data_IF_343317505498
#
_entry.id   IF_343317505498
#
_cell.length_a   1.000
_cell.length_b   1.000
_cell.length_c   1.000
_cell.angle_alpha   90.00
_cell.angle_beta   90.00
_cell.angle_gamma   90.00
#
_symmetry.space_group_name_H-M   'P 1'
#
loop_
_entity.id
_entity.type
_entity.pdbx_description
1 polymer ?
#
# COMPACT_ATOMS: atom_id res chain seq x y z
N UNK A 1 1.62 -23.13 -5.82
CA UNK A 1 3.07 -22.16 -5.81
C UNK A 1 3.14 -21.24 -7.02
N UNK A 2 2.98 -20.09 -6.93
CA UNK A 2 2.90 -19.01 -7.95
C UNK A 2 4.13 -19.37 -8.71
N UNK A 3 3.38 -18.93 -10.05
CA UNK A 3 4.65 -19.85 -11.31
C UNK A 3 5.60 -18.60 -10.82
N UNK A 4 7.24 -18.43 -11.64
CA UNK A 4 7.94 -17.08 -11.50
C UNK A 4 7.79 -16.97 -12.71
N UNK A 5 7.63 -14.90 -12.64
CA UNK A 5 7.49 -14.42 -14.06
C UNK A 5 8.50 -14.41 -14.64
N UNK A 6 8.25 -14.99 -16.34
CA UNK A 6 8.73 -15.53 -17.17
C UNK A 6 9.78 -14.46 -17.74
N UNK A 7 10.46 -14.05 -17.24
CA UNK A 7 11.55 -12.33 -17.53
C UNK A 7 12.37 -12.77 -18.96
N UNK A 8 11.83 -13.53 -19.27
CA UNK A 8 13.28 -13.81 -21.27
C UNK A 8 12.28 -13.64 -21.89
N UNK A 9 10.91 -13.41 -22.18
CA UNK A 9 10.23 -12.75 -22.99
C UNK A 9 10.37 -11.23 -23.09
N UNK A 10 10.55 -10.68 -24.38
CA UNK A 10 10.64 -9.21 -24.86
C UNK A 10 9.68 -8.66 -24.82
N UNK A 11 8.77 -8.48 -23.96
CA UNK A 11 8.17 -7.58 -23.47
C UNK A 11 8.04 -6.48 -22.31
N UNK A 12 7.00 -5.75 -22.37
CA UNK A 12 6.98 -5.20 -20.36
C UNK A 12 6.47 -5.88 -19.58
N UNK A 13 6.50 -5.75 -18.91
CA UNK A 13 6.59 -7.15 -17.82
C UNK A 13 5.37 -6.21 -16.13
N UNK A 14 4.23 -6.29 -16.31
CA UNK A 14 3.57 -5.82 -15.71
C UNK A 14 3.03 -6.72 -14.29
N UNK A 15 3.71 -6.30 -12.87
CA UNK A 15 3.73 -6.84 -11.74
C UNK A 15 3.34 -6.10 -10.65
N UNK A 16 2.60 -6.81 -9.43
CA UNK A 16 2.95 -6.29 -8.18
C UNK A 16 4.38 -5.98 -7.56
N UNK A 17 4.19 -4.82 -6.71
CA UNK A 17 5.53 -4.22 -5.78
C UNK A 17 6.05 -5.86 -5.43
N UNK A 18 5.40 -6.52 -4.44
CA UNK A 18 5.92 -8.05 -3.52
C UNK A 18 6.49 -9.03 -5.02
N UNK A 19 5.84 -9.42 -5.66
CA UNK A 19 6.69 -10.17 -7.28
C UNK A 19 7.69 -9.56 -7.43
N UNK A 20 7.96 -8.80 -7.41
CA UNK A 20 9.32 -7.96 -8.33
C UNK A 20 9.97 -7.91 -6.97
N UNK A 21 9.72 -8.00 -5.97
CA UNK A 21 10.81 -8.16 -4.75
C UNK A 21 12.52 -9.51 -4.93
N UNK A 22 13.20 -8.83 -5.15
CA UNK A 22 14.43 -9.69 -5.29
C UNK A 22 15.34 -9.71 -6.65
N UNK A 23 14.25 -9.20 -7.81
CA UNK A 23 14.48 -8.65 -8.71
C UNK A 23 14.38 -7.49 -9.28
N UNK A 24 15.67 -7.22 -10.06
CA UNK A 24 15.98 -5.50 -10.84
C UNK A 24 15.73 -5.23 -12.29
N UNK A 25 15.66 -4.32 -12.76
CA UNK A 25 15.10 -3.84 -13.95
C UNK A 25 16.10 -3.00 -14.18
N UNK A 26 15.78 -2.76 -15.56
CA UNK A 26 16.49 -1.47 -16.43
C UNK A 26 15.94 -0.34 -16.09
N UNK A 27 14.66 -0.15 -16.26
CA UNK A 27 13.59 0.75 -16.24
C UNK A 27 12.54 -0.04 -15.03
N UNK A 28 11.68 1.03 -14.37
CA UNK A 28 10.77 0.52 -13.82
C UNK A 28 9.86 1.54 -13.32
N UNK A 29 8.76 1.79 -13.64
CA UNK A 29 7.71 2.41 -13.40
C UNK A 29 6.49 2.05 -12.89
N UNK A 30 6.45 2.76 -11.46
CA UNK A 30 5.68 2.64 -10.64
C UNK A 30 4.18 3.44 -10.73
N UNK A 31 3.26 3.27 -11.56
CA UNK A 31 2.10 3.76 -11.80
C UNK A 31 0.64 3.57 -10.47
N UNK A 32 -0.24 4.80 -10.46
CA UNK A 32 -1.39 4.82 -9.49
C UNK A 32 -1.03 4.91 -8.19
N UNK A 33 0.04 6.21 -7.79
CA UNK A 33 0.40 6.50 -6.26
C UNK A 33 -0.27 7.24 -5.80
N UNK A 34 -1.46 7.84 -6.21
CA UNK A 34 -2.42 8.87 -5.60
C UNK A 34 -3.14 7.66 -5.33
N UNK A 35 -3.46 6.26 -5.14
CA UNK A 35 -4.51 5.35 -4.58
C UNK A 35 -3.66 5.30 -2.85
N UNK A 36 -4.30 5.32 -2.08
CA UNK A 36 -4.39 4.91 -0.72
C UNK A 36 -4.36 3.50 -0.86
N UNK A 37 -3.68 2.83 -0.07
CA UNK A 37 -3.23 1.28 0.08
C UNK A 37 -4.79 1.05 0.75
N UNK A 38 -5.21 -0.20 0.45
CA UNK A 38 -6.53 -1.06 0.61
C UNK A 38 -6.78 -1.47 1.90
N UNK A 39 -6.07 -0.57 3.02
CA UNK A 39 -6.48 -0.36 4.42
C UNK A 39 -7.69 0.34 4.47
N UNK A 40 -8.96 -0.72 5.57
CA UNK A 40 -9.89 0.00 5.28
C UNK A 40 -10.06 0.66 6.40
N UNK A 41 -10.62 1.72 6.09
CA UNK A 41 -10.74 2.89 6.59
C UNK A 41 -12.60 3.29 6.29
N UNK A 42 -13.37 2.93 7.83
CA UNK A 42 -14.61 3.97 7.78
C UNK A 42 -15.61 3.57 7.18
N UNK A 43 -16.16 1.91 6.54
CA UNK A 43 -16.93 1.72 6.42
C UNK A 43 -17.52 0.07 6.86
N UNK A 44 -16.07 -0.40 7.26
CA UNK A 44 -16.81 -1.92 7.81
C UNK A 44 -17.80 -2.13 9.05
N UNK A 45 -19.01 -2.76 8.86
CA UNK A 45 -20.07 -3.38 9.81
C UNK A 45 -19.39 -3.87 10.83
N UNK A 46 -18.49 -4.27 10.68
CA UNK A 46 -17.70 -5.18 11.76
C UNK A 46 -15.93 -5.13 11.46
N UNK A 47 -14.86 -4.53 12.30
CA UNK A 47 -13.81 -4.80 12.63
C UNK A 47 -13.66 -5.39 14.09
N UNK A 48 -12.50 -6.38 14.08
CA UNK A 48 -11.50 -6.82 14.62
C UNK A 48 -10.28 -5.94 14.83
N UNK A 49 -9.27 -5.84 16.29
CA UNK A 49 -8.22 -5.72 16.19
C UNK A 49 -7.53 -6.37 17.61
N UNK A 50 -6.19 -6.29 17.38
CA UNK A 50 -6.08 -6.54 18.78
C UNK A 50 -4.92 -5.40 19.60
N UNK A 51 -4.54 -5.47 20.79
CA UNK A 51 -3.83 -4.80 21.73
C UNK A 51 -3.58 -5.38 22.91
N UNK A 52 -2.19 -6.08 23.03
CA UNK A 52 -1.63 -6.72 24.13
C UNK A 52 -2.41 -8.26 23.90
N UNK A 53 -2.53 -8.84 22.33
CA UNK A 53 -3.43 -10.11 22.74
C UNK A 53 -4.96 -9.84 23.00
N UNK A 54 -5.59 -9.31 23.57
CA UNK A 54 -6.89 -8.57 23.57
C UNK A 54 -7.46 -8.54 22.71
N UNK A 55 -8.57 -8.54 22.07
CA UNK A 55 -9.33 -8.32 20.54
C UNK A 55 -10.36 -7.30 21.39
N UNK A 56 -10.04 -6.22 20.38
CA UNK A 56 -11.05 -5.07 20.15
C UNK A 56 -11.70 -4.95 18.92
N UNK A 57 -12.80 -4.79 19.32
CA UNK A 57 -13.93 -4.94 18.28
C UNK A 57 -14.73 -4.07 17.73
N UNK A 58 -15.34 -2.97 17.06
CA UNK A 58 -16.19 -2.58 16.33
C UNK A 58 -17.72 -3.31 15.43
N UNK A 59 -18.55 -3.30 16.09
CA UNK A 59 -19.65 -4.10 15.55
C UNK A 59 -20.80 -3.36 15.65
N UNK A 60 -21.52 -3.07 14.57
CA UNK A 60 -22.97 -2.27 14.42
C UNK A 60 -22.77 -0.63 14.69
N UNK A 61 -21.40 -0.11 15.06
CA UNK A 61 -21.15 1.78 15.69
C UNK A 61 -20.55 1.34 16.95
N UNK A 62 -20.91 0.28 17.99
CA UNK A 62 -20.44 0.15 18.59
C UNK A 62 -19.39 -0.47 18.72
N UNK A 63 -18.47 0.19 19.77
CA UNK A 63 -16.77 -0.13 19.99
C UNK A 63 -16.56 -0.48 21.12
N UNK A 64 -15.29 -1.71 21.78
CA UNK A 64 -15.05 -1.47 22.99
C UNK A 64 -13.84 -0.14 23.07
N UNK A 65 -13.11 -0.31 24.15
CA UNK A 65 -12.73 1.35 24.67
C UNK A 65 -11.40 1.26 23.88
N UNK A 66 -10.75 0.19 23.97
CA UNK A 66 -8.85 -0.04 23.33
C UNK A 66 -9.55 0.39 21.55
N UNK A 67 -10.77 -0.16 21.17
CA UNK A 67 -10.72 0.04 19.71
C UNK A 67 -10.00 1.15 19.05
N UNK A 68 -10.21 2.17 19.32
CA UNK A 68 -9.87 3.51 18.56
C UNK A 68 -8.43 3.35 19.03
N UNK A 69 -7.78 2.91 19.74
CA UNK A 69 -6.24 3.11 20.23
C UNK A 69 -5.57 1.73 19.05
N UNK A 70 -6.20 0.77 19.50
CA UNK A 70 -5.92 -0.15 18.26
C UNK A 70 -6.22 -0.32 16.46
N UNK A 71 -7.19 0.80 16.32
CA UNK A 71 -6.96 1.43 14.71
C UNK A 71 -6.14 2.09 14.36
N UNK A 72 -5.40 3.09 15.53
CA UNK A 72 -4.71 3.86 15.50
C UNK A 72 -2.93 3.65 14.77
N UNK A 73 -2.98 2.38 16.19
CA UNK A 73 -2.22 1.57 15.94
C UNK A 73 -1.80 1.12 14.32
N UNK A 74 -2.47 0.02 13.92
CA UNK A 74 -2.85 -0.45 12.69
C UNK A 74 -3.02 0.31 11.49
N UNK A 75 -3.26 1.74 11.47
CA UNK A 75 -3.33 2.95 10.77
C UNK A 75 -1.86 3.48 10.77
N UNK A 76 -1.09 3.16 11.65
CA UNK A 76 0.57 3.73 11.53
C UNK A 76 1.19 2.20 11.31
N UNK A 77 1.05 1.40 11.58
CA UNK A 77 1.58 -0.04 10.73
C UNK A 77 1.64 -0.08 9.43
N UNK A 78 -0.09 0.40 8.70
CA UNK A 78 -0.11 0.33 7.31
C UNK A 78 0.65 1.16 6.31
N UNK A 79 0.81 2.68 7.71
CA UNK A 79 1.63 3.63 6.67
C UNK A 79 2.81 2.98 6.39
N UNK A 80 3.59 2.92 7.13
CA UNK A 80 4.86 1.97 7.67
C UNK A 80 4.94 0.97 6.35
N UNK A 81 3.82 0.54 6.47
CA UNK A 81 4.09 -0.40 5.38
C UNK A 81 4.30 -0.19 4.00
N UNK A 82 3.51 1.14 3.82
CA UNK A 82 3.35 1.80 2.33
C UNK A 82 4.48 2.17 1.73
N UNK A 83 5.36 2.86 3.38
CA UNK A 83 6.91 3.25 2.45
C UNK A 83 7.72 2.01 2.55
N UNK A 84 7.66 1.45 3.31
CA UNK A 84 8.19 0.17 2.78
C UNK A 84 8.22 -0.46 1.16
N UNK A 85 7.13 -0.93 0.71
CA UNK A 85 6.55 -0.70 -0.62
C UNK A 85 6.75 -0.06 -1.58
N UNK A 86 6.69 1.17 -1.17
CA UNK A 86 7.48 2.41 -2.72
C UNK A 86 8.80 2.30 -2.06
N UNK A 87 9.44 2.16 -1.12
CA UNK A 87 11.00 1.89 -0.88
C UNK A 87 11.38 0.59 -1.87
N UNK A 88 10.80 -0.58 -1.80
CA UNK A 88 11.24 -1.70 -2.39
C UNK A 88 10.99 -1.47 -4.05
N UNK A 89 9.67 -0.76 -4.61
CA UNK A 89 9.77 -0.19 -5.72
C UNK A 89 10.96 0.36 -6.73
N UNK A 90 11.25 1.22 -5.68
CA UNK A 90 12.18 2.52 -5.87
C UNK A 90 13.55 2.02 -6.56
N UNK A 91 14.13 0.99 -5.26
CA UNK A 91 15.23 0.54 -5.53
C UNK A 91 15.43 -0.73 -6.21
N UNK A 92 13.68 -1.35 -7.02
CA UNK A 92 14.15 -2.06 -8.43
C UNK A 92 14.32 -2.07 -9.36
N UNK A 93 14.86 0.11 -9.70
CA UNK A 93 15.45 0.62 -11.08
C UNK A 93 16.89 0.55 -10.87
N UNK A 94 17.57 0.09 -12.02
CA UNK A 94 19.22 0.33 -12.27
C UNK A 94 19.22 1.73 -13.17
N UNK A 95 18.70 1.93 -14.11
CA UNK A 95 18.87 2.99 -14.54
C UNK A 95 17.83 4.43 -14.77
N UNK A 96 16.90 4.09 -14.78
CA UNK A 96 15.47 5.02 -14.75
C UNK A 96 14.27 4.54 -13.38
N UNK A 97 14.05 5.32 -12.59
CA UNK A 97 12.41 5.15 -12.31
C UNK A 97 11.27 6.28 -12.51
N UNK A 98 10.42 5.99 -12.98
CA UNK A 98 9.32 6.50 -12.94
C UNK A 98 7.69 6.77 -12.20
N UNK A 99 7.66 7.54 -11.46
CA UNK A 99 6.00 7.43 -10.47
C UNK A 99 5.21 8.57 -11.22
N UNK A 100 4.05 7.64 -11.34
CA UNK A 100 3.32 8.24 -11.82
C UNK A 100 1.53 8.34 -10.75
N UNK A 101 0.87 8.98 -10.89
CA UNK A 101 -0.16 9.11 -10.19
C UNK A 101 -1.41 10.21 -10.80
N UNK A 102 -2.54 10.35 -10.51
CA UNK A 102 -3.74 10.82 -11.31
C UNK A 102 -4.18 11.65 -9.89
N UNK A 103 -4.07 12.75 -9.53
CA UNK A 103 -4.72 13.55 -8.75
C UNK A 103 -6.06 14.42 -9.44
N UNK A 104 -6.84 15.26 -9.03
CA UNK A 104 -7.94 15.49 -9.67
C UNK A 104 -7.39 17.01 -10.40
N UNK A 105 -8.74 17.86 -10.69
CA UNK A 105 -8.22 18.36 -11.90
C UNK A 105 -6.90 19.27 -12.60
N UNK A 106 -6.15 19.00 -13.41
CA UNK A 106 -5.26 19.77 -13.95
C UNK A 106 -5.25 21.40 -13.24
N UNK A 107 -4.32 21.73 -11.98
CA UNK A 107 -3.97 23.14 -11.57
C UNK A 107 -4.75 23.11 -10.17
N UNK A 108 -5.20 21.88 -9.55
CA UNK A 108 -5.48 22.09 -7.98
C UNK A 108 -4.46 21.47 -7.29
N UNK A 109 -4.13 22.50 -6.23
CA UNK A 109 -2.62 22.37 -5.70
C UNK A 109 -2.91 21.12 -4.60
N UNK A 110 -2.43 20.00 -4.77
CA UNK A 110 -2.85 18.81 -4.11
C UNK A 110 -2.16 18.68 -2.29
N UNK A 111 -2.90 19.15 -1.44
CA UNK A 111 -2.36 19.05 -0.47
C UNK A 111 -1.99 17.70 0.12
N UNK A 112 0.01 17.95 1.08
CA UNK A 112 0.68 16.20 0.82
C UNK A 112 -0.38 15.98 2.15
N UNK A 113 -1.35 16.50 2.64
CA UNK A 113 -2.20 15.29 4.04
C UNK A 113 -3.54 14.93 3.17
N UNK A 114 -3.78 14.71 1.62
CA UNK A 114 -4.73 14.39 1.02
C UNK A 114 -4.60 12.76 1.09
#
# INVERSE_FOLDING_TARGET
MPVPPDLKTDAVHVMTIHRAKGLDFEHVYVAQIHKGGRGGGARNIAALRRIDDWPEYRLFGWMTPGFAAAEWVQTQKTRAEMVRLLYVAATRAKKRLVISGGWGEPGVEVSPES
#
